data_IF_746792207886
#
_entry.id   IF_746792207886
#
_cell.length_a   1.000
_cell.length_b   1.000
_cell.length_c   1.000
_cell.angle_alpha   90.00
_cell.angle_beta   90.00
_cell.angle_gamma   90.00
#
_symmetry.space_group_name_H-M   'P 1'
#
loop_
_entity.id
_entity.type
_entity.pdbx_description
1 polymer ?
#
# COMPACT_ATOMS: atom_id res chain seq x y z
N UNK A 1 -10.39 7.73 5.85
CA UNK A 1 -9.09 8.20 6.28
C UNK A 1 -7.62 7.54 5.70
N UNK A 2 -6.75 7.34 4.65
CA UNK A 2 -5.88 6.89 4.20
C UNK A 2 -4.43 6.70 4.54
N UNK A 3 -5.01 5.80 5.56
CA UNK A 3 -3.84 5.62 6.41
C UNK A 3 -1.85 5.61 5.61
N UNK A 4 -2.06 5.29 4.20
CA UNK A 4 -1.22 4.80 3.57
C UNK A 4 -1.02 6.44 2.92
N UNK A 5 -1.97 7.73 2.55
CA UNK A 5 -1.34 8.72 2.10
C UNK A 5 -0.76 9.87 3.80
N UNK A 6 -1.07 9.11 4.77
CA UNK A 6 -0.10 9.74 5.98
C UNK A 6 1.22 8.85 6.13
N UNK A 7 1.60 7.77 6.08
CA UNK A 7 2.70 7.45 5.96
C UNK A 7 3.62 8.06 5.01
N UNK A 8 2.91 8.14 3.95
CA UNK A 8 3.89 8.94 2.33
C UNK A 8 4.34 10.07 2.66
N UNK A 9 3.23 10.96 3.52
CA UNK A 9 3.59 12.31 4.19
C UNK A 9 4.56 12.37 5.28
N UNK A 10 4.60 11.44 5.98
CA UNK A 10 5.91 11.10 7.03
C UNK A 10 7.12 10.80 6.04
N UNK A 11 7.40 9.64 5.58
CA UNK A 11 7.93 9.35 4.81
C UNK A 11 9.01 10.37 4.13
N UNK A 12 8.27 11.68 3.73
CA UNK A 12 8.47 12.60 2.79
C UNK A 12 9.06 13.46 3.71
N UNK A 13 8.74 13.66 4.59
CA UNK A 13 9.05 14.59 6.00
C UNK A 13 10.75 14.38 6.36
N UNK A 14 10.49 12.82 6.60
CA UNK A 14 11.87 11.96 6.97
C UNK A 14 12.96 11.69 5.37
N UNK A 15 12.34 12.38 4.73
CA UNK A 15 13.41 12.41 3.89
C UNK A 15 14.00 10.56 3.13
N UNK A 16 12.75 10.12 3.01
CA UNK A 16 12.23 8.37 2.46
C UNK A 16 12.45 8.53 0.89
N UNK A 17 13.13 7.84 0.20
CA UNK A 17 12.93 7.75 -1.06
C UNK A 17 11.73 7.02 -1.45
N UNK A 18 11.01 5.78 -0.62
CA UNK A 18 9.87 5.14 -0.59
C UNK A 18 9.83 4.67 0.62
N UNK A 19 8.24 4.10 0.79
CA UNK A 19 7.68 3.21 2.01
C UNK A 19 7.48 1.66 1.23
N UNK A 20 7.89 0.85 1.89
CA UNK A 20 6.83 -0.75 2.16
C UNK A 20 5.68 -0.69 2.64
N UNK A 21 4.72 -0.62 2.44
CA UNK A 21 3.12 -1.20 3.35
C UNK A 21 3.13 -2.48 2.95
N UNK A 22 3.00 -3.03 3.60
CA UNK A 22 2.29 -5.03 3.70
C UNK A 22 1.00 -5.28 4.29
N UNK A 23 0.31 -5.61 3.52
CA UNK A 23 -1.26 -6.05 3.34
C UNK A 23 -1.94 -6.90 4.74
N UNK A 24 -0.91 -7.80 5.59
CA UNK A 24 -0.70 -8.04 7.03
C UNK A 24 -0.73 -7.25 8.00
N UNK A 25 0.17 -6.68 7.35
CA UNK A 25 1.07 -5.97 8.79
C UNK A 25 -0.39 -4.40 8.96
N UNK A 26 -0.59 -3.65 7.61
CA UNK A 26 -2.15 -3.14 7.42
C UNK A 26 -3.54 -3.87 8.10
N UNK A 27 -3.53 -5.11 7.74
CA UNK A 27 -4.91 -6.09 8.23
C UNK A 27 -4.81 -5.81 9.80
N UNK A 28 -3.72 -6.55 10.11
CA UNK A 28 -2.79 -6.36 11.96
C UNK A 28 -3.45 -5.11 12.79
N UNK A 29 -2.93 -4.31 11.90
CA UNK A 29 -3.10 -2.86 12.56
C UNK A 29 -4.15 -2.40 12.29
N UNK A 30 -5.38 -2.36 11.00
CA UNK A 30 -6.46 -1.66 10.98
C UNK A 30 -7.59 -2.76 11.85
N UNK A 31 -7.14 -3.53 12.33
CA UNK A 31 -8.52 -4.70 12.58
C UNK A 31 -8.05 -5.93 12.78
N UNK A 32 -7.23 -6.08 14.12
CA UNK A 32 -6.85 -7.80 14.65
C UNK A 32 -8.15 -8.66 15.13
N UNK A 33 -9.30 -8.46 14.10
CA UNK A 33 -10.69 -9.31 13.96
C UNK A 33 -10.71 -9.33 12.72
N UNK A 34 -11.17 -8.32 11.84
CA UNK A 34 -11.71 -8.60 10.33
C UNK A 34 -10.96 -9.41 9.24
N UNK A 35 -10.59 -10.73 9.43
CA UNK A 35 -10.18 -11.56 8.51
C UNK A 35 -10.60 -12.04 6.92
N UNK A 36 -10.39 -10.37 6.21
CA UNK A 36 -10.87 -9.70 5.10
C UNK A 36 -9.52 -9.33 4.36
N UNK A 37 -8.33 -10.31 4.32
CA UNK A 37 -7.20 -10.02 4.02
C UNK A 37 -7.53 -9.41 2.51
N UNK A 38 -8.61 -10.04 1.62
CA UNK A 38 -9.04 -8.94 0.34
C UNK A 38 -9.23 -7.65 -0.16
N UNK A 39 -9.84 -7.49 1.45
CA UNK A 39 -10.17 -5.97 1.52
C UNK A 39 -9.73 -4.72 1.99
N UNK A 40 -8.09 -5.75 2.66
CA UNK A 40 -6.64 -4.52 2.87
C UNK A 40 -5.99 -5.00 1.60
N UNK A 41 -5.97 -6.04 0.97
CA UNK A 41 -4.72 -6.20 -0.17
C UNK A 41 -5.85 -5.21 -1.50
N UNK A 42 -7.14 -5.06 -1.49
CA UNK A 42 -7.87 -4.11 -2.36
C UNK A 42 -7.33 -2.36 -1.98
N UNK A 43 -7.70 -1.98 -0.87
CA UNK A 43 -7.44 -1.16 0.18
C UNK A 43 -6.01 -0.07 -0.85
N UNK A 44 -4.65 -1.22 -0.50
CA UNK A 44 -3.82 -1.16 -0.82
C UNK A 44 -3.35 -0.78 -2.56
N UNK A 45 -4.14 -1.52 -3.17
CA UNK A 45 -4.41 -1.75 -4.64
C UNK A 45 -4.77 -0.27 -4.79
N UNK A 46 -5.96 0.22 -4.04
CA UNK A 46 -6.61 1.19 -4.37
C UNK A 46 -6.02 2.51 -4.63
N UNK A 47 -5.09 2.59 -3.31
CA UNK A 47 -4.31 3.57 -2.43
C UNK A 47 -2.69 3.80 -4.00
N UNK A 48 -2.67 2.45 -4.57
CA UNK A 48 -1.53 2.49 -5.14
C UNK A 48 -1.64 3.29 -6.54
N UNK A 49 -0.59 4.04 -6.79
CA UNK A 49 -0.38 5.53 -7.54
C UNK A 49 1.05 5.07 -8.47
N UNK A 50 0.72 5.65 -9.90
CA UNK A 50 1.53 5.19 -10.72
C UNK A 50 3.23 5.08 -10.71
N UNK A 51 3.80 4.43 -10.61
CA UNK A 51 4.77 4.19 -10.28
C UNK A 51 4.81 3.86 -9.31
N UNK A 52 4.31 2.76 -8.13
CA UNK A 52 4.21 2.32 -7.25
C UNK A 52 5.32 0.66 -7.45
N UNK A 53 5.66 -0.48 -6.77
CA UNK A 53 6.22 -1.14 -6.91
C UNK A 53 5.56 -2.64 -5.93
N UNK A 54 5.18 -3.89 -6.90
CA UNK A 54 4.86 -5.10 -6.24
C UNK A 54 5.55 -5.58 -5.75
N UNK A 55 6.66 -5.63 -4.73
CA UNK A 55 7.61 -6.09 -4.10
C UNK A 55 7.51 -7.64 -3.55
N UNK A 56 5.84 -7.79 -3.28
CA UNK A 56 5.53 -9.29 -3.00
C UNK A 56 4.34 -9.14 -3.60
N UNK A 57 3.70 -10.22 -5.06
CA UNK A 57 2.48 -10.58 -5.43
C UNK A 57 2.27 -11.90 -5.07
N UNK A 58 0.94 -12.36 -4.34
CA UNK A 58 0.72 -13.09 -3.71
C UNK A 58 -0.10 -14.21 -5.18
N UNK A 59 0.84 -15.32 -5.50
CA UNK A 59 -0.07 -16.03 -6.43
C UNK A 59 -1.43 -16.91 -6.18
N UNK A 60 -1.79 -16.23 -5.23
CA UNK A 60 -3.31 -16.18 -5.27
C UNK A 60 -3.90 -16.24 -5.96
N UNK A 61 -5.47 -16.90 -5.81
CA UNK A 61 -6.55 -16.54 -7.67
C UNK A 61 -7.19 -15.48 -6.92
N UNK A 62 -7.45 -14.66 -5.50
CA UNK A 62 -7.62 -13.79 -5.27
C UNK A 62 -6.76 -12.56 -5.30
N UNK A 63 -5.40 -13.00 -5.81
CA UNK A 63 -4.38 -11.89 -5.20
C UNK A 63 -4.50 -11.15 -3.99
N UNK A 64 -4.61 -11.71 -2.38
CA UNK A 64 -5.24 -11.14 -1.13
C UNK A 64 -4.05 -11.71 -1.12
N UNK A 65 -3.12 -11.39 0.06
CA UNK A 65 -2.48 -12.26 0.86
C UNK A 65 -1.96 -11.56 2.05
N UNK A 66 -1.61 -12.25 3.18
CA UNK A 66 -0.98 -11.19 4.44
C UNK A 66 0.44 -10.77 3.76
N UNK A 67 0.97 -11.73 2.77
CA UNK A 67 2.60 -11.63 2.40
C UNK A 67 2.46 -10.57 0.94
N UNK A 68 0.76 -9.70 0.69
CA UNK A 68 1.18 -8.60 -0.47
C UNK A 68 2.12 -7.54 0.06
N UNK A 69 3.14 -7.36 -0.47
CA UNK A 69 4.07 -6.21 0.28
C UNK A 69 3.87 -5.16 -1.66
N UNK A 70 3.91 -4.04 -0.86
CA UNK A 70 4.02 -2.96 -2.06
C UNK A 70 4.90 -1.70 -1.94
N UNK A 71 5.61 -1.30 -2.75
CA UNK A 71 6.39 -0.17 -2.29
C UNK A 71 5.89 0.66 -2.88
N UNK A 72 5.30 2.19 -1.75
CA UNK A 72 5.12 3.62 -2.39
C UNK A 72 5.77 4.54 -2.81
N UNK A 73 6.89 4.74 -3.70
CA UNK A 73 7.52 5.59 -4.28
C UNK A 73 7.05 7.60 -3.42
N UNK A 74 8.31 7.91 -2.54
CA UNK A 74 7.41 9.13 -1.92
C UNK A 74 8.42 10.40 -2.01
N UNK A 75 9.35 9.60 -2.88
CA UNK A 75 10.61 11.09 -3.73
C UNK A 75 9.73 12.01 -4.53
N UNK A 76 8.19 11.51 -4.64
CA UNK A 76 7.96 12.18 -6.15
C UNK A 76 6.28 12.73 -5.69
N UNK A 77 6.04 12.90 -4.21
CA UNK A 77 4.65 13.18 -4.02
C UNK A 77 3.76 14.09 -4.60
N UNK A 78 3.95 14.34 -5.86
CA UNK A 78 3.23 15.35 -6.94
C UNK A 78 2.04 15.01 -6.54
N UNK A 79 0.58 16.16 -6.40
CA UNK A 79 -0.37 15.99 -6.13
C UNK A 79 -1.57 15.72 -7.40
N UNK A 80 -0.39 15.79 -8.45
CA UNK A 80 -0.76 15.31 -9.61
C UNK A 80 -0.80 14.09 -10.07
N UNK A 81 -0.08 13.15 -9.42
CA UNK A 81 0.07 11.94 -9.96
C UNK A 81 -1.22 11.42 -9.78
N UNK A 82 -1.67 10.17 -10.74
CA UNK A 82 -2.72 9.44 -11.50
C UNK A 82 -2.60 8.43 -10.34
N UNK A 83 -3.90 7.98 -9.61
CA UNK A 83 -4.02 7.09 -9.21
C UNK A 83 -3.66 5.50 -10.31
N UNK A 84 -2.82 4.68 -9.55
CA UNK A 84 -2.65 3.70 -10.94
C UNK A 84 -4.21 2.54 -11.43
N UNK A 85 -4.12 3.14 -12.56
CA UNK A 85 -5.09 2.79 -13.71
C UNK A 85 -4.66 0.68 -13.99
N UNK A 86 -4.50 0.48 -13.11
CA UNK A 86 -4.05 -1.13 -13.47
C UNK A 86 -5.21 -1.97 -14.24
#
# INVERSE_FOLDING_TARGET
MDVINWKKWEAHNMDWLYIEINAGDLLTELEAGVSNITTASKAILECMLEGDEFIFEPKTKTKASEKLTVRYYCDNLSETRQKYQG
#
